data_IF_626744731532
#
_entry.id   IF_626744731532
#
_cell.length_a   1.000
_cell.length_b   1.000
_cell.length_c   1.000
_cell.angle_alpha   90.00
_cell.angle_beta   90.00
_cell.angle_gamma   90.00
#
_symmetry.space_group_name_H-M   'P 1'
#
loop_
_entity.id
_entity.type
_entity.pdbx_description
1 polymer ?
#
# COMPACT_ATOMS: atom_id res chain seq x y z
N UNK A 1 15.50 5.43 -27.45
CA UNK A 1 14.00 4.90 -27.65
C UNK A 1 13.36 5.01 -26.13
N UNK A 2 12.96 6.60 -25.91
CA UNK A 2 12.26 6.71 -24.79
C UNK A 2 10.74 5.94 -24.33
N UNK A 3 11.11 5.03 -23.43
CA UNK A 3 9.29 5.06 -23.27
C UNK A 3 8.75 6.03 -22.66
N UNK A 4 7.97 6.13 -23.13
CA UNK A 4 7.04 7.73 -22.30
C UNK A 4 6.46 6.89 -21.09
N UNK A 5 6.42 7.79 -20.06
CA UNK A 5 6.64 7.48 -18.74
C UNK A 5 4.91 7.29 -18.22
N UNK A 6 5.11 5.91 -17.94
CA UNK A 6 3.58 5.17 -17.33
C UNK A 6 2.33 6.00 -17.19
N UNK A 7 2.72 6.98 -15.96
CA UNK A 7 2.19 8.34 -15.41
C UNK A 7 1.23 8.86 -16.53
N UNK A 8 2.07 9.42 -17.36
CA UNK A 8 1.60 10.10 -18.87
C UNK A 8 0.42 9.52 -19.29
N UNK A 9 0.26 8.09 -19.77
CA UNK A 9 -0.80 7.26 -20.17
C UNK A 9 -1.99 7.70 -19.00
N UNK A 10 -1.32 6.59 -17.85
CA UNK A 10 -2.68 6.76 -17.24
C UNK A 10 -3.34 8.12 -16.22
N UNK A 11 -2.78 9.33 -16.61
CA UNK A 11 -3.18 10.20 -16.58
C UNK A 11 -4.31 10.95 -17.65
N UNK A 12 -3.93 10.32 -18.78
CA UNK A 12 -4.72 10.85 -20.26
C UNK A 12 -5.43 9.73 -20.76
N UNK A 13 -5.57 8.87 -20.60
CA UNK A 13 -6.24 7.88 -21.03
C UNK A 13 -6.84 7.11 -19.69
N UNK A 14 -6.65 6.66 -18.61
CA UNK A 14 -6.91 6.07 -16.95
C UNK A 14 -5.91 4.64 -17.68
N UNK A 15 -6.20 3.47 -16.83
CA UNK A 15 -6.10 2.43 -17.16
C UNK A 15 -6.71 1.51 -18.08
N UNK A 16 -6.13 0.72 -18.62
CA UNK A 16 -5.88 -0.17 -19.85
C UNK A 16 -7.11 -1.12 -19.51
N UNK A 17 -7.65 -1.62 -18.20
CA UNK A 17 -8.35 -2.28 -17.73
C UNK A 17 -8.93 -1.37 -16.60
N UNK A 18 -9.79 -0.83 -16.26
CA UNK A 18 -10.31 -0.26 -15.08
C UNK A 18 -10.95 -1.30 -14.52
N UNK A 19 -10.38 -1.50 -12.77
CA UNK A 19 -11.60 -1.76 -11.98
C UNK A 19 -12.62 -2.11 -11.94
N UNK A 20 -13.49 -3.20 -11.44
CA UNK A 20 -14.72 -3.30 -11.93
C UNK A 20 -16.03 -2.07 -10.66
N UNK A 21 -15.07 -2.50 -9.64
CA UNK A 21 -15.93 -1.63 -8.79
C UNK A 21 -15.39 -0.21 -8.31
N UNK A 22 -15.89 0.38 -7.71
CA UNK A 22 -15.85 1.72 -6.81
C UNK A 22 -14.35 1.76 -6.32
N UNK A 23 -14.17 0.59 -5.51
CA UNK A 23 -13.82 1.49 -4.01
C UNK A 23 -12.35 -0.49 -4.21
N UNK A 24 -10.88 0.05 -3.91
CA UNK A 24 -9.91 -1.20 -4.13
C UNK A 24 -9.86 -0.89 -2.09
N UNK A 25 -10.73 -1.63 -1.50
CA UNK A 25 -10.44 -2.56 -0.25
C UNK A 25 -8.93 -2.69 -0.31
N UNK A 26 -8.40 -2.43 0.92
CA UNK A 26 -6.97 -2.39 1.30
C UNK A 26 -6.64 -2.32 2.80
N UNK A 27 -6.01 -4.21 3.07
CA UNK A 27 -5.96 -4.52 4.12
C UNK A 27 -4.19 -3.87 4.76
N UNK A 28 -4.01 -3.90 5.85
CA UNK A 28 -2.62 -3.46 6.31
C UNK A 28 -2.24 -4.41 7.36
N UNK A 29 -0.98 -4.88 7.52
CA UNK A 29 -0.44 -6.24 8.24
C UNK A 29 1.06 -5.18 9.13
N UNK A 30 1.20 -5.07 9.92
CA UNK A 30 1.93 -4.07 10.49
C UNK A 30 2.27 -4.00 11.77
N UNK A 31 3.35 -2.98 12.30
CA UNK A 31 2.98 -2.64 13.93
C UNK A 31 2.44 -1.62 14.17
N UNK A 32 1.54 -1.52 15.14
CA UNK A 32 0.54 -0.11 14.91
C UNK A 32 1.05 0.85 15.12
N UNK A 33 2.17 1.31 14.92
CA UNK A 33 2.71 2.59 14.09
C UNK A 33 3.02 2.31 13.00
N UNK A 34 3.12 1.51 12.08
CA UNK A 34 3.39 1.88 10.96
C UNK A 34 1.89 0.89 10.28
N UNK A 35 1.15 1.20 10.97
CA UNK A 35 -0.39 0.79 10.42
C UNK A 35 -0.91 2.56 10.32
N UNK A 36 -0.37 3.02 11.65
CA UNK A 36 -1.03 4.55 11.54
C UNK A 36 -0.31 5.57 10.93
N UNK A 37 0.89 4.87 10.67
CA UNK A 37 1.91 5.87 9.33
C UNK A 37 1.46 5.73 8.05
N UNK A 38 0.95 4.29 8.05
CA UNK A 38 0.56 3.49 6.22
C UNK A 38 -1.52 4.77 5.95
N UNK A 39 -1.56 4.82 7.71
CA UNK A 39 -2.85 5.70 7.14
C UNK A 39 -2.86 7.14 6.35
N UNK A 40 -1.77 8.26 6.98
CA UNK A 40 -1.30 9.11 7.24
C UNK A 40 -0.74 9.35 5.73
N UNK A 41 -0.05 8.46 5.04
CA UNK A 41 0.71 7.83 3.61
C UNK A 41 -0.95 8.09 2.49
N UNK A 42 -1.83 7.17 2.76
CA UNK A 42 -3.16 7.35 2.42
C UNK A 42 -3.67 8.44 2.05
N UNK A 43 -3.29 9.21 3.29
CA UNK A 43 -4.23 10.40 3.46
C UNK A 43 -3.87 11.34 2.88
N UNK A 44 -2.24 11.94 2.95
CA UNK A 44 -1.36 12.14 2.24
C UNK A 44 -1.33 12.27 0.43
N UNK A 45 -1.60 11.01 0.35
CA UNK A 45 -1.60 10.79 -0.96
C UNK A 45 -2.91 10.68 -1.84
N UNK A 46 -3.94 10.88 -0.85
CA UNK A 46 -5.26 12.03 -1.55
C UNK A 46 -5.02 12.92 -2.39
N UNK A 47 -4.26 13.70 -1.81
CA UNK A 47 -4.01 15.07 -2.80
C UNK A 47 -2.63 15.22 -3.74
N UNK A 48 -1.99 13.77 -4.18
CA UNK A 48 -1.08 13.70 -4.72
C UNK A 48 -0.10 14.07 -4.22
N UNK A 49 1.66 13.82 -4.62
CA UNK A 49 2.47 14.28 -4.65
C UNK A 49 3.12 15.04 -6.15
N UNK A 50 3.86 16.49 -5.94
CA UNK A 50 4.52 17.19 -6.60
C UNK A 50 5.58 16.47 -7.04
N UNK A 51 5.45 16.72 -8.73
CA UNK A 51 7.08 16.43 -9.05
C UNK A 51 8.15 16.82 -9.08
N UNK A 52 9.23 16.24 -9.79
CA UNK A 52 10.85 16.62 -8.81
C UNK A 52 11.12 18.09 -9.67
N UNK A 53 10.74 18.22 -10.74
CA UNK A 53 10.98 19.63 -11.72
C UNK A 53 10.43 20.24 -12.76
N UNK A 54 10.46 21.84 -12.29
CA UNK A 54 8.97 22.31 -13.10
C UNK A 54 9.92 22.42 -14.46
N UNK A 55 10.99 22.25 -14.96
CA UNK A 55 11.61 22.17 -16.29
C UNK A 55 11.54 21.00 -17.42
N UNK A 56 10.98 20.16 -17.00
CA UNK A 56 10.98 18.54 -17.74
C UNK A 56 9.94 18.00 -16.87
N UNK A 57 8.83 18.55 -16.97
CA UNK A 57 6.85 18.53 -16.48
C UNK A 57 6.81 16.68 -17.37
N UNK A 58 6.99 16.53 -17.87
CA UNK A 58 6.97 15.13 -18.31
C UNK A 58 7.69 13.93 -18.43
N UNK A 59 8.65 14.56 -18.16
CA UNK A 59 10.12 13.45 -17.20
C UNK A 59 9.93 12.93 -15.98
N UNK A 60 8.99 14.16 -15.01
CA UNK A 60 9.21 14.19 -13.32
C UNK A 60 7.49 14.39 -13.04
N UNK A 61 6.31 13.39 -13.47
CA UNK A 61 5.04 13.65 -13.74
C UNK A 61 4.65 13.68 -12.23
N UNK A 62 3.75 15.06 -11.91
CA UNK A 62 3.40 14.72 -10.35
C UNK A 62 3.03 13.36 -10.16
N UNK A 63 2.63 12.93 -8.87
CA UNK A 63 1.95 11.51 -8.53
C UNK A 63 0.25 11.81 -8.53
N UNK A 64 -0.65 11.80 -9.33
CA UNK A 64 -2.05 12.30 -9.66
C UNK A 64 -2.70 12.20 -8.10
N UNK A 65 -2.50 11.56 -7.59
CA UNK A 65 -3.19 10.95 -6.29
C UNK A 65 -4.07 10.57 -6.37
N UNK A 66 -5.32 9.87 -5.24
CA UNK A 66 -6.08 9.26 -5.11
C UNK A 66 -7.53 9.60 -5.51
N UNK A 67 -7.95 10.88 -5.17
CA UNK A 67 -8.90 11.76 -5.16
C UNK A 67 -9.89 11.93 -6.45
N UNK A 68 -10.69 13.42 -6.51
CA UNK A 68 -11.03 13.97 -7.74
C UNK A 68 -10.33 14.13 -8.96
N UNK A 69 -10.68 13.45 -10.39
CA UNK A 69 -9.65 12.96 -11.31
C UNK A 69 -8.76 11.95 -11.12
N UNK A 70 -9.33 11.09 -10.37
CA UNK A 70 -8.14 9.79 -10.17
C UNK A 70 -7.84 8.77 -11.30
N UNK A 71 -6.88 9.19 -11.93
CA UNK A 71 -6.33 8.26 -13.17
C UNK A 71 -6.68 6.99 -12.86
N UNK A 72 -6.51 6.42 -11.69
CA UNK A 72 -7.28 4.99 -11.28
C UNK A 72 -8.25 4.31 -11.38
N UNK A 73 -9.54 5.30 -11.97
CA UNK A 73 -10.97 4.97 -12.13
C UNK A 73 -11.68 4.55 -11.20
N UNK A 74 -11.02 4.53 -9.70
CA UNK A 74 -11.61 4.02 -8.47
C UNK A 74 -10.84 4.20 -6.93
N UNK A 75 -11.63 4.30 -5.95
CA UNK A 75 -10.80 4.76 -4.70
C UNK A 75 -10.10 3.88 -4.08
N UNK A 76 -9.15 3.90 -3.32
CA UNK A 76 -8.64 3.10 -2.73
C UNK A 76 -8.68 3.28 -0.60
N UNK A 77 -9.18 2.83 -0.22
CA UNK A 77 -9.44 3.00 1.33
C UNK A 77 -8.90 1.19 2.42
N UNK A 78 -8.77 2.31 3.34
CA UNK A 78 -7.84 1.57 4.44
C UNK A 78 -9.08 0.21 5.13
N UNK A 79 -9.11 -0.91 4.72
CA UNK A 79 -10.20 -1.55 5.28
C UNK A 79 -9.76 -2.01 7.00
N UNK A 80 -10.66 -1.18 7.66
CA UNK A 80 -10.94 -1.25 9.46
C UNK A 80 -10.31 -2.58 9.87
N UNK A 81 -11.32 -3.42 9.30
CA UNK A 81 -11.23 -4.51 9.68
C UNK A 81 -10.10 -5.63 9.40
N UNK A 82 -9.48 -5.11 8.46
CA UNK A 82 -8.39 -5.72 7.94
C UNK A 82 -7.29 -5.08 8.50
N UNK A 83 -7.29 -4.37 9.38
CA UNK A 83 -5.64 -3.33 9.62
C UNK A 83 -4.97 -4.17 10.97
N UNK A 84 -4.32 -5.26 10.67
CA UNK A 84 -3.74 -6.64 11.75
C UNK A 84 -2.52 -6.12 12.32
N UNK A 85 -2.60 -5.35 13.69
CA UNK A 85 -1.12 -5.25 14.44
C UNK A 85 -0.86 -6.50 14.90
N UNK A 86 0.72 -6.60 14.17
CA UNK A 86 1.99 -7.76 14.99
C UNK A 86 2.07 -7.03 16.58
N UNK A 87 1.61 -7.85 17.27
CA UNK A 87 2.46 -7.64 18.34
C UNK A 87 3.71 -7.09 19.08
N UNK A 88 3.40 -6.25 19.52
CA UNK A 88 5.13 -5.67 20.18
C UNK A 88 5.80 -7.16 20.51
N UNK A 89 5.28 -8.42 21.20
CA UNK A 89 6.37 -9.26 22.06
C UNK A 89 6.51 -9.93 20.88
N UNK A 90 5.52 -9.86 19.28
CA UNK A 90 6.30 -11.11 18.17
C UNK A 90 7.77 -9.98 17.58
N UNK A 91 7.19 -8.76 17.43
CA UNK A 91 8.25 -7.70 16.55
C UNK A 91 9.54 -7.94 17.32
N UNK A 92 9.17 -7.91 18.68
CA UNK A 92 10.94 -8.13 19.53
C UNK A 92 11.95 -9.31 19.55
N UNK A 93 10.78 -10.38 19.30
CA UNK A 93 10.94 -12.05 19.45
C UNK A 93 12.09 -12.22 18.31
N UNK A 94 11.15 -11.60 17.09
CA UNK A 94 11.83 -11.39 15.00
C UNK A 94 13.06 -10.81 15.55
N UNK A 95 13.32 -9.40 16.01
CA UNK A 95 14.45 -8.16 16.17
C UNK A 95 15.34 -8.69 17.08
N UNK A 96 15.00 -10.11 18.02
CA UNK A 96 16.39 -10.62 19.47
C UNK A 96 16.90 -11.66 18.15
N UNK A 97 16.27 -12.35 17.56
CA UNK A 97 16.46 -13.84 16.94
C UNK A 97 18.39 -13.30 16.24
N UNK A 98 18.86 -14.07 16.92
CA UNK A 98 20.55 -14.16 16.40
C UNK A 98 21.08 -14.68 14.93
N UNK A 99 19.98 -15.47 14.45
CA UNK A 99 20.09 -16.53 13.29
C UNK A 99 19.37 -15.12 12.04
N UNK A 100 19.76 -14.59 11.27
CA UNK A 100 19.02 -13.76 10.21
C UNK A 100 17.91 -14.73 9.36
N UNK A 101 18.42 -15.79 8.70
CA UNK A 101 17.44 -16.83 8.47
C UNK A 101 16.09 -17.47 9.09
N UNK A 102 16.24 -17.37 10.23
CA UNK A 102 15.02 -17.79 11.34
C UNK A 102 14.86 -16.13 11.63
N UNK A 103 15.36 -15.83 11.62
CA UNK A 103 14.29 -14.68 12.00
C UNK A 103 13.78 -14.03 10.40
N UNK A 104 14.42 -14.14 9.08
CA UNK A 104 13.30 -14.13 8.05
C UNK A 104 11.99 -14.79 8.75
N UNK A 105 12.27 -16.10 8.70
CA UNK A 105 11.56 -17.37 8.73
C UNK A 105 9.88 -17.04 9.94
N UNK A 106 10.57 -16.19 11.00
CA UNK A 106 9.50 -16.04 11.93
C UNK A 106 8.99 -15.10 11.24
N UNK A 107 9.50 -13.98 10.84
CA UNK A 107 8.55 -12.38 10.25
C UNK A 107 7.91 -13.27 9.33
N UNK A 108 8.04 -13.93 8.55
CA UNK A 108 7.46 -14.49 7.23
C UNK A 108 5.99 -15.39 7.65
N UNK A 109 6.23 -15.76 8.67
CA UNK A 109 5.10 -16.83 9.41
C UNK A 109 4.35 -16.12 9.37
N UNK A 110 4.95 -15.45 10.79
CA UNK A 110 3.87 -14.17 11.23
C UNK A 110 2.90 -13.32 10.45
N UNK A 111 3.73 -12.84 9.56
CA UNK A 111 2.80 -12.01 7.97
C UNK A 111 2.08 -12.51 7.62
N UNK A 112 2.01 -14.11 7.37
CA UNK A 112 1.20 -15.15 6.30
C UNK A 112 0.18 -15.39 7.46
N UNK A 113 0.39 -15.01 8.25
CA UNK A 113 -0.85 -16.13 9.69
C UNK A 113 -1.58 -14.30 9.44
N UNK A 114 -1.33 -13.65 9.80
CA UNK A 114 -2.56 -12.06 9.51
C UNK A 114 -2.65 -12.35 8.16
N UNK A 115 -2.06 -12.60 7.21
CA UNK A 115 -2.81 -12.53 6.02
C UNK A 115 -3.88 -13.68 5.71
N UNK A 116 -3.57 -14.83 6.52
CA UNK A 116 -4.77 -15.54 6.34
C UNK A 116 -6.00 -15.32 6.87
N UNK A 117 -5.91 -15.23 7.96
CA UNK A 117 -6.90 -14.75 8.99
C UNK A 117 -7.45 -13.39 8.58
N UNK A 118 -6.76 -12.39 8.14
CA UNK A 118 -7.27 -11.13 6.87
C UNK A 118 -8.18 -11.95 5.73
N UNK A 119 -7.74 -12.96 5.00
CA UNK A 119 -8.44 -13.79 3.93
C UNK A 119 -9.62 -14.58 4.16
N UNK A 120 -9.74 -14.51 5.27
CA UNK A 120 -10.79 -15.85 5.89
C UNK A 120 -11.97 -14.66 6.59
N UNK A 121 -11.69 -13.41 6.88
CA UNK A 121 -12.37 -12.28 7.32
C UNK A 121 -13.69 -12.17 6.68
N UNK A 122 -14.46 -11.81 7.47
CA UNK A 122 -15.43 -11.18 6.50
C UNK A 122 -15.83 -9.59 5.66
N UNK A 123 -14.36 -9.06 6.49
CA UNK A 123 -13.93 -7.68 6.11
C UNK A 123 -12.85 -7.72 4.83
N UNK A 124 -12.49 -9.38 4.13
CA UNK A 124 -11.70 -9.41 3.04
C UNK A 124 -11.11 -8.36 1.93
N UNK A 125 -10.13 -7.56 2.49
CA UNK A 125 -9.60 -6.68 1.21
C UNK A 125 -9.22 -7.33 -0.06
N UNK A 126 -9.31 -6.52 -0.87
CA UNK A 126 -9.07 -6.96 -2.44
C UNK A 126 -7.07 -6.94 -2.72
N UNK A 127 -6.44 -6.37 -1.82
CA UNK A 127 -4.74 -6.53 -1.70
C UNK A 127 -4.68 -5.71 -0.07
N UNK A 128 -3.36 -6.59 0.17
CA UNK A 128 -2.65 -6.07 1.57
C UNK A 128 -1.45 -5.65 1.34
N UNK A 129 -0.96 -3.97 2.12
CA UNK A 129 -0.04 -3.85 2.25
C UNK A 129 0.98 -4.49 3.62
N UNK A 130 1.98 -5.07 3.10
CA UNK A 130 2.64 -5.12 4.68
C UNK A 130 4.13 -4.13 4.97
N UNK A 131 3.09 -3.68 5.83
CA UNK A 131 4.13 -2.21 6.44
C UNK A 131 5.26 -2.70 7.33
N UNK A 132 6.36 -2.94 6.96
CA UNK A 132 7.37 -3.42 8.17
C UNK A 132 8.12 -1.99 9.04
N UNK A 133 8.30 -2.52 10.45
CA UNK A 133 8.21 -1.49 11.47
C UNK A 133 10.11 -0.94 11.10
#
# INVERSE_FOLDING_TARGET
MNHPDPRLGLFEAGPLQAFAGDVIKVGVVGSAKTIEDTRKFFDAAKGGFEGMSEKHPNLHPAFPGLTNQNPYRCRFEIEEGAALALSQARIEKISKEPNHQKAVELAVGEIMDQLRAMDESGDRPHVAIVALP
#
